data_IF_974720810146
#
_entry.id   IF_974720810146
#
_cell.length_a   1.000
_cell.length_b   1.000
_cell.length_c   1.000
_cell.angle_alpha   90.00
_cell.angle_beta   90.00
_cell.angle_gamma   90.00
#
_symmetry.space_group_name_H-M   'P 1'
#
loop_
_entity.id
_entity.type
_entity.pdbx_description
1 polymer ?
#
# COMPACT_ATOMS: atom_id res chain seq x y z
N UNK A 1 11.22 -8.88 35.18
CA UNK A 1 10.57 -7.68 34.77
C UNK A 1 9.50 -7.97 34.20
N UNK A 2 8.13 -7.83 35.27
CA UNK A 2 6.59 -8.26 34.36
C UNK A 2 6.61 -6.75 32.83
N UNK A 3 6.82 -6.99 32.36
CA UNK A 3 6.99 -6.54 30.95
C UNK A 3 4.88 -6.13 30.92
N UNK A 4 4.12 -5.95 31.04
CA UNK A 4 2.48 -5.00 30.92
C UNK A 4 3.10 -5.93 28.93
N UNK A 5 2.47 -6.93 29.13
CA UNK A 5 2.02 -7.76 27.43
C UNK A 5 1.32 -6.69 26.68
N UNK A 6 1.79 -5.64 25.82
CA UNK A 6 1.08 -5.15 24.87
C UNK A 6 -0.21 -6.19 24.37
N UNK A 7 -1.33 -6.35 24.26
CA UNK A 7 -2.10 -7.17 23.61
C UNK A 7 -2.33 -6.37 21.93
N UNK A 8 -1.66 -6.91 20.43
CA UNK A 8 -1.74 -6.41 19.53
C UNK A 8 -2.55 -7.39 18.70
N UNK A 9 -3.54 -6.19 17.86
CA UNK A 9 -4.99 -7.14 17.30
C UNK A 9 -5.00 -6.86 15.46
N UNK A 10 -4.71 -7.95 14.77
CA UNK A 10 -4.63 -7.36 13.36
C UNK A 10 -6.03 -7.50 12.62
N UNK A 11 -5.86 -6.55 11.54
CA UNK A 11 -6.98 -7.00 10.66
C UNK A 11 -6.08 -6.42 9.36
N UNK A 12 -6.24 -8.26 8.57
CA UNK A 12 -5.64 -8.09 7.05
C UNK A 12 -6.92 -6.81 6.10
N UNK A 13 -6.71 -6.06 6.00
CA UNK A 13 -7.64 -5.23 4.96
C UNK A 13 -8.32 -6.42 3.90
N UNK A 14 -9.41 -6.53 3.70
CA UNK A 14 -9.62 -7.50 2.00
C UNK A 14 -9.01 -6.69 0.96
N UNK A 15 -8.10 -7.52 0.70
CA UNK A 15 -7.14 -7.49 -0.91
C UNK A 15 -7.73 -8.20 -1.56
N UNK A 16 -7.92 -8.21 -2.93
CA UNK A 16 -8.64 -8.43 -4.13
C UNK A 16 -8.12 -9.59 -4.89
N UNK A 17 -8.08 -9.75 -5.76
CA UNK A 17 -7.75 -10.68 -6.36
C UNK A 17 -6.05 -11.17 -6.35
N UNK A 18 -5.29 -12.21 -6.73
CA UNK A 18 -3.74 -12.16 -6.61
C UNK A 18 -3.26 -11.63 -7.38
N UNK A 19 -3.53 -10.70 -8.39
CA UNK A 19 -2.75 -9.59 -9.09
C UNK A 19 -2.33 -8.64 -8.40
N UNK A 20 -3.56 -8.17 -7.01
CA UNK A 20 -3.37 -6.39 -6.04
C UNK A 20 -2.85 -7.11 -5.04
N UNK A 21 -2.32 -8.60 -4.46
CA UNK A 21 -1.86 -8.39 -3.50
C UNK A 21 -0.43 -8.87 -3.71
N UNK A 22 0.59 -8.74 -2.49
CA UNK A 22 1.96 -9.15 -2.43
C UNK A 22 2.12 -10.18 -1.11
N UNK A 23 3.08 -10.91 -1.36
CA UNK A 23 3.13 -12.00 0.07
C UNK A 23 3.29 -11.11 1.33
N UNK A 24 3.06 -11.16 2.31
CA UNK A 24 3.56 -10.81 3.76
C UNK A 24 4.53 -11.92 4.13
N UNK A 25 5.78 -11.37 4.15
CA UNK A 25 7.01 -11.81 4.63
C UNK A 25 7.19 -11.66 6.22
N UNK A 26 6.73 -12.26 6.77
CA UNK A 26 7.01 -12.12 8.16
C UNK A 26 6.81 -13.71 8.98
N UNK A 27 7.84 -14.23 9.72
CA UNK A 27 8.58 -15.02 10.74
C UNK A 27 7.47 -14.83 12.09
N UNK A 28 7.69 -13.39 12.54
CA UNK A 28 7.81 -13.34 13.68
C UNK A 28 5.71 -13.15 14.12
N UNK A 29 5.02 -13.12 13.28
CA UNK A 29 3.44 -13.60 12.86
C UNK A 29 3.25 -14.51 14.20
N UNK A 30 3.84 -15.68 14.17
CA UNK A 30 3.53 -16.77 14.46
C UNK A 30 3.95 -16.52 15.96
N UNK A 31 4.86 -15.69 16.42
CA UNK A 31 5.30 -16.01 17.79
C UNK A 31 4.45 -14.96 18.27
N UNK A 32 3.87 -13.78 17.78
CA UNK A 32 2.85 -12.88 17.82
C UNK A 32 1.40 -13.53 18.20
N UNK A 33 1.36 -14.45 17.86
CA UNK A 33 -0.11 -15.36 17.66
C UNK A 33 -0.16 -16.18 18.91
N UNK A 34 1.15 -16.91 19.65
CA UNK A 34 1.33 -18.06 20.26
C UNK A 34 1.34 -17.41 21.18
N UNK A 35 2.96 -16.26 21.49
CA UNK A 35 3.56 -15.71 22.79
C UNK A 35 2.65 -14.77 23.55
N UNK A 36 2.12 -13.79 22.41
CA UNK A 36 1.89 -12.30 22.72
C UNK A 36 0.54 -12.43 22.80
N UNK A 37 -0.58 -13.32 22.75
CA UNK A 37 -1.79 -12.89 22.89
C UNK A 37 -2.39 -12.37 21.35
N UNK A 38 -1.69 -12.11 20.12
CA UNK A 38 -2.01 -11.30 19.06
C UNK A 38 -3.23 -12.00 18.37
N UNK A 39 -4.27 -11.35 18.08
CA UNK A 39 -5.46 -12.12 17.51
C UNK A 39 -5.70 -11.61 16.13
N UNK A 40 -6.00 -12.20 15.13
CA UNK A 40 -6.66 -11.67 14.21
C UNK A 40 -8.36 -11.74 14.45
N UNK A 41 -8.75 -9.98 13.19
CA UNK A 41 -9.55 -9.68 13.63
C UNK A 41 -10.60 -9.67 12.21
N UNK A 42 -11.76 -9.76 12.20
CA UNK A 42 -12.65 -8.98 11.14
C UNK A 42 -12.37 -8.12 10.22
N UNK A 43 -13.27 -7.36 9.61
CA UNK A 43 -13.31 -5.89 9.06
C UNK A 43 -13.48 -5.29 10.74
N UNK A 44 -13.39 -3.81 9.89
CA UNK A 44 -13.63 -2.45 10.93
C UNK A 44 -15.18 -2.02 10.51
N UNK A 45 -15.91 -2.57 11.46
CA UNK A 45 -17.70 -1.85 10.69
C UNK A 45 -17.68 -0.43 11.52
N UNK A 46 -17.25 0.01 12.39
CA UNK A 46 -17.67 1.15 12.81
C UNK A 46 -16.22 1.32 14.49
N UNK A 47 -15.90 2.91 14.57
CA UNK A 47 -15.13 3.33 15.22
C UNK A 47 -15.84 4.18 16.47
N UNK A 48 -15.69 3.83 17.37
CA UNK A 48 -16.47 4.03 18.83
C UNK A 48 -15.61 5.38 19.55
N UNK A 49 -15.36 5.93 20.84
CA UNK A 49 -15.07 7.17 20.96
C UNK A 49 -13.70 6.38 22.19
N UNK A 50 -13.87 4.92 22.60
CA UNK A 50 -12.95 4.03 23.22
C UNK A 50 -13.11 2.90 22.58
N UNK A 51 -13.75 2.35 21.61
CA UNK A 51 -14.04 0.78 20.79
C UNK A 51 -14.04 0.56 19.46
N UNK A 52 -13.91 -0.35 19.05
CA UNK A 52 -14.05 -0.46 17.86
C UNK A 52 -15.27 -1.53 17.71
N UNK A 53 -16.12 -1.73 17.01
CA UNK A 53 -16.83 -2.56 16.17
C UNK A 53 -16.36 -3.04 14.93
N UNK A 54 -16.24 -4.69 15.10
CA UNK A 54 -15.70 -5.61 14.11
C UNK A 54 -17.53 -5.86 13.45
N UNK A 55 -16.86 -6.29 12.20
CA UNK A 55 -18.14 -6.50 11.06
C UNK A 55 -18.41 -7.95 11.48
N UNK A 56 -18.35 -8.37 12.19
CA UNK A 56 -19.11 -9.80 12.78
C UNK A 56 -19.73 -9.57 13.82
N UNK A 57 -19.95 -8.26 14.33
CA UNK A 57 -20.44 -7.16 15.67
C UNK A 57 -19.81 -7.63 17.13
N UNK A 58 -19.39 -8.42 17.19
CA UNK A 58 -18.06 -8.07 17.98
C UNK A 58 -17.50 -6.56 18.26
N UNK A 59 -17.48 -6.35 19.61
CA UNK A 59 -16.42 -4.88 19.84
C UNK A 59 -15.49 -5.13 21.20
N UNK A 60 -14.87 -4.16 21.18
CA UNK A 60 -13.43 -4.44 21.70
C UNK A 60 -13.00 -3.13 22.24
N UNK A 61 -12.61 -2.61 23.59
CA UNK A 61 -11.65 -1.46 23.74
C UNK A 61 -10.57 -1.20 23.57
N UNK A 62 -10.29 0.09 23.16
CA UNK A 62 -8.88 -0.36 22.45
C UNK A 62 -8.14 0.77 22.48
N UNK A 63 -6.82 1.02 22.60
CA UNK A 63 -6.22 2.69 23.21
C UNK A 63 -5.52 3.12 22.25
N UNK A 64 -5.05 2.57 21.14
CA UNK A 64 -4.37 2.93 20.10
C UNK A 64 -5.29 2.24 18.89
N UNK A 65 -4.85 2.59 18.00
CA UNK A 65 -5.32 2.14 16.13
C UNK A 65 -3.83 2.59 15.47
N UNK A 66 -3.26 1.65 15.12
CA UNK A 66 -2.04 2.15 13.86
C UNK A 66 -2.57 1.44 12.43
N UNK A 67 -2.81 2.60 11.76
CA UNK A 67 -2.69 2.49 9.92
C UNK A 67 -2.07 1.94 9.09
N UNK A 68 -2.31 0.60 9.10
CA UNK A 68 -0.95 0.39 7.86
C UNK A 68 -1.69 -0.07 6.31
N UNK A 69 -2.44 1.18 6.17
CA UNK A 69 -3.46 0.49 5.01
C UNK A 69 -2.52 0.64 4.01
N UNK A 70 -0.65 1.32 3.57
CA UNK A 70 -0.28 1.24 2.25
C UNK A 70 -0.02 2.70 1.51
N UNK A 71 0.29 2.63 0.69
CA UNK A 71 0.97 4.22 0.20
C UNK A 71 0.57 4.36 -1.25
N UNK A 72 -0.02 5.60 -1.65
CA UNK A 72 -0.39 5.72 -2.90
C UNK A 72 1.00 6.84 -3.51
N UNK A 73 1.04 6.76 -5.07
CA UNK A 73 2.00 7.79 -5.36
C UNK A 73 1.44 8.81 -5.86
N UNK A 74 2.16 9.63 -5.74
CA UNK A 74 1.76 11.50 -6.18
C UNK A 74 3.09 11.94 -6.86
N UNK A 75 2.95 13.00 -7.86
CA UNK A 75 4.19 13.63 -8.69
C UNK A 75 3.87 14.85 -8.38
N UNK A 76 4.10 15.44 -7.54
CA UNK A 76 3.67 16.76 -7.26
C UNK A 76 4.21 17.64 -8.17
N UNK A 77 5.60 17.60 -8.60
CA UNK A 77 6.37 18.31 -9.82
C UNK A 77 5.76 18.03 -11.17
N UNK A 78 4.51 17.32 -11.29
CA UNK A 78 3.74 17.37 -12.35
C UNK A 78 2.24 17.94 -12.02
N UNK A 79 2.08 17.81 -11.43
CA UNK A 79 0.89 18.45 -10.32
C UNK A 79 0.41 19.60 -9.92
N UNK A 80 1.53 20.59 -10.67
CA UNK A 80 1.50 21.78 -10.46
C UNK A 80 0.75 22.92 -11.28
N UNK A 81 -0.15 23.82 -10.46
CA UNK A 81 -1.00 24.84 -10.60
C UNK A 81 -0.43 24.85 -12.64
N UNK A 82 0.44 25.35 -12.61
CA UNK A 82 0.75 25.46 -14.42
C UNK A 82 0.82 24.23 -15.14
N UNK A 83 1.40 23.69 -14.82
CA UNK A 83 1.07 21.95 -15.17
C UNK A 83 -0.25 21.65 -15.48
N UNK A 84 -0.74 21.98 -14.34
CA UNK A 84 -2.28 21.34 -14.29
C UNK A 84 -3.43 22.17 -15.66
N UNK A 85 -2.86 22.96 -16.09
CA UNK A 85 -3.92 23.76 -17.10
C UNK A 85 -3.40 22.87 -18.46
N UNK A 86 -2.34 21.90 -18.36
CA UNK A 86 -1.86 21.06 -19.77
C UNK A 86 -3.05 19.89 -19.04
N UNK A 87 -3.70 19.72 -20.15
CA UNK A 87 -4.72 17.87 -20.40
C UNK A 87 -3.97 16.64 -19.96
N UNK A 88 -2.56 16.88 -21.14
CA UNK A 88 -2.00 15.91 -21.33
C UNK A 88 -1.01 15.66 -19.79
N UNK A 89 -0.07 16.63 -19.41
CA UNK A 89 0.46 16.26 -18.24
C UNK A 89 0.01 15.84 -17.15
N UNK A 90 -1.76 16.89 -17.02
CA UNK A 90 -2.47 15.98 -15.87
C UNK A 90 -2.84 14.92 -15.93
N UNK A 91 -3.16 13.86 -16.91
CA UNK A 91 -3.69 12.90 -17.24
C UNK A 91 -2.84 11.74 -17.08
N UNK A 92 -0.89 11.71 -17.63
CA UNK A 92 -0.13 11.58 -17.21
C UNK A 92 0.29 11.19 -15.90
N UNK A 93 0.19 12.34 -15.24
CA UNK A 93 0.08 12.44 -13.80
C UNK A 93 -0.48 11.79 -13.09
N UNK A 94 -1.39 11.49 -13.21
CA UNK A 94 -2.85 10.58 -13.17
C UNK A 94 -2.64 9.15 -12.90
N UNK A 95 -2.02 8.92 -14.27
CA UNK A 95 -2.34 7.21 -14.63
C UNK A 95 -0.92 6.65 -13.86
N UNK A 96 0.30 7.61 -14.24
CA UNK A 96 1.62 7.18 -13.86
C UNK A 96 0.94 6.88 -11.89
N UNK A 97 0.73 7.37 -11.14
CA UNK A 97 0.27 6.70 -9.91
C UNK A 97 0.22 5.34 -9.75
N UNK A 98 -0.47 4.35 -10.35
CA UNK A 98 -0.22 3.43 -10.51
C UNK A 98 0.37 2.59 -11.92
N UNK A 99 1.96 2.04 -11.72
CA UNK A 99 2.52 1.82 -12.72
C UNK A 99 2.04 0.59 -13.50
N UNK A 100 1.00 -0.05 -13.42
CA UNK A 100 0.39 -0.69 -14.20
C UNK A 100 -0.44 -0.37 -15.59
N UNK A 101 -0.91 1.19 -15.25
CA UNK A 101 -1.24 1.59 -16.27
C UNK A 101 0.01 2.46 -17.61
N UNK A 102 1.11 2.02 -17.44
CA UNK A 102 2.28 2.14 -18.32
C UNK A 102 2.87 1.57 -19.10
N UNK A 103 2.81 1.79 -20.23
CA UNK A 103 3.67 0.56 -21.10
C UNK A 103 4.81 0.31 -20.47
N UNK A 104 5.38 -1.11 -20.35
CA UNK A 104 6.15 -1.70 -19.65
C UNK A 104 6.20 -1.13 -18.21
N UNK A 105 5.51 -1.03 -17.87
CA UNK A 105 5.40 0.43 -15.86
C UNK A 105 6.42 1.32 -16.33
N UNK A 106 6.66 1.87 -16.94
CA UNK A 106 7.39 3.25 -16.70
C UNK A 106 7.36 4.28 -17.87
N UNK A 107 6.41 3.64 -19.39
CA UNK A 107 6.32 4.91 -20.36
C UNK A 107 4.47 5.47 -20.16
N UNK A 108 4.07 6.49 -20.22
CA UNK A 108 2.73 6.83 -20.58
C UNK A 108 2.96 6.98 -22.29
N UNK A 109 1.37 6.68 -22.68
CA UNK A 109 1.60 6.88 -24.50
C UNK A 109 1.51 8.24 -24.83
N UNK A 110 0.81 9.22 -23.71
CA UNK A 110 1.03 10.78 -24.15
C UNK A 110 2.36 11.19 -24.40
N UNK A 111 3.26 10.75 -23.31
CA UNK A 111 4.74 11.55 -23.36
C UNK A 111 5.70 10.40 -24.38
N UNK A 112 5.38 9.51 -25.08
CA UNK A 112 6.22 9.06 -26.27
C UNK A 112 7.53 8.50 -25.14
N UNK A 113 8.65 9.10 -25.49
CA UNK A 113 9.78 8.76 -25.34
C UNK A 113 10.58 9.78 -24.30
N UNK A 114 10.08 10.85 -24.16
CA UNK A 114 10.58 12.31 -23.10
C UNK A 114 10.45 11.90 -22.02
N UNK A 115 9.53 10.88 -21.23
CA UNK A 115 8.97 10.70 -19.82
C UNK A 115 9.11 9.23 -19.36
N UNK A 116 9.88 8.79 -18.49
CA UNK A 116 10.00 7.37 -17.83
C UNK A 116 9.81 7.70 -16.65
N UNK A 117 8.99 6.78 -15.43
CA UNK A 117 8.88 6.43 -14.45
C UNK A 117 9.38 4.96 -13.83
N UNK A 118 10.59 5.39 -13.75
CA UNK A 118 11.90 4.51 -12.96
C UNK A 118 11.55 3.81 -11.43
N UNK A 119 11.34 2.33 -11.67
CA UNK A 119 11.46 2.39 -9.81
C UNK A 119 9.78 2.13 -9.25
N UNK A 120 8.76 2.34 -9.92
CA UNK A 120 7.38 2.36 -9.35
C UNK A 120 6.96 1.03 -9.83
N UNK A 121 7.66 0.32 -10.53
CA UNK A 121 7.16 -1.29 -10.72
C UNK A 121 7.19 -1.82 -9.37
N UNK A 122 5.91 -2.52 -9.08
CA UNK A 122 6.28 -2.96 -7.55
C UNK A 122 5.74 -5.12 -7.89
N UNK A 123 6.63 -5.70 -8.15
CA UNK A 123 6.56 -6.88 -8.59
C UNK A 123 5.69 -7.90 -7.58
N UNK A 124 4.58 -8.79 -7.88
CA UNK A 124 4.50 -9.73 -6.91
C UNK A 124 5.61 -10.55 -5.77
N UNK A 125 6.56 -10.72 -6.47
CA UNK A 125 7.98 -11.25 -6.05
C UNK A 125 9.16 -10.84 -6.79
N UNK A 126 10.38 -10.27 -6.23
CA UNK A 126 11.41 -9.89 -6.98
C UNK A 126 12.09 -8.68 -6.17
N UNK A 127 12.80 -8.09 -6.54
CA UNK A 127 13.40 -6.74 -5.82
C UNK A 127 13.18 -5.27 -6.95
N UNK A 128 12.76 -4.46 -6.55
CA UNK A 128 12.73 -3.10 -7.01
C UNK A 128 14.15 -2.94 -7.51
N UNK A 129 14.97 -2.94 -6.79
CA UNK A 129 16.19 -2.55 -7.63
C UNK A 129 16.85 -3.06 -9.24
N UNK A 130 16.73 -4.35 -9.22
CA UNK A 130 16.92 -5.22 -10.57
C UNK A 130 16.37 -4.72 -11.68
N UNK A 131 14.81 -4.29 -11.34
CA UNK A 131 13.26 -4.42 -12.29
C UNK A 131 14.27 -2.47 -12.81
N UNK A 132 14.39 -2.06 -11.66
CA UNK A 132 14.75 -0.41 -12.11
C UNK A 132 16.03 -0.29 -12.88
N UNK A 133 17.19 -0.85 -12.54
CA UNK A 133 18.25 -1.05 -13.84
C UNK A 133 18.03 -1.45 -15.00
N UNK A 134 17.02 -2.36 -15.20
CA UNK A 134 16.45 -3.15 -16.20
C UNK A 134 15.59 -2.01 -17.30
N UNK A 135 14.63 -1.47 -16.19
CA UNK A 135 14.21 -0.31 -16.87
C UNK A 135 14.38 1.31 -17.38
N UNK A 136 16.25 1.64 -16.58
CA UNK A 136 16.64 2.11 -17.13
C UNK A 136 17.89 2.32 -18.21
N UNK A 137 18.09 0.73 -18.49
CA UNK A 137 18.81 0.60 -19.48
C UNK A 137 17.91 0.41 -20.72
N UNK A 138 17.14 0.15 -20.69
CA UNK A 138 15.99 -0.22 -22.14
C UNK A 138 15.36 0.94 -22.44
#
# INVERSE_FOLDING_TARGET
MNYERTKMNLKQLKTGNTRNTYGTKNSGIVEALVNYGCQRKPGIKELKATSIVFDDNTEEEVDEIVCCTGFGNHFAFLETEENAKDVELRQVAKDAQISHNLYKHCVHPLTGVELFFIGFVRPCFGAIPPLAEMQARW
#
